data_IF_141147245732
#
_entry.id   IF_141147245732
#
_cell.length_a   1.000
_cell.length_b   1.000
_cell.length_c   1.000
_cell.angle_alpha   90.00
_cell.angle_beta   90.00
_cell.angle_gamma   90.00
#
_symmetry.space_group_name_H-M   'P 1'
#
loop_
_entity.id
_entity.type
_entity.pdbx_description
1 polymer ?
#
# COMPACT_ATOMS: atom_id res chain seq x y z
N UNK A 1 7.53 12.87 -13.82
CA UNK A 1 6.55 11.87 -14.40
C UNK A 1 6.23 10.70 -12.94
N UNK A 2 5.33 10.50 -13.05
CA UNK A 2 4.53 9.45 -12.11
C UNK A 2 4.94 8.21 -12.50
N UNK A 3 5.35 7.38 -11.46
CA UNK A 3 5.48 5.72 -12.09
C UNK A 3 4.91 5.33 -10.71
N UNK A 4 3.84 4.28 -11.15
CA UNK A 4 3.11 3.08 -10.41
C UNK A 4 3.45 2.09 -10.50
N UNK A 5 3.42 0.71 -9.59
CA UNK A 5 3.94 -0.68 -10.01
C UNK A 5 3.08 -0.85 -8.73
N UNK A 6 3.12 -2.72 -8.82
CA UNK A 6 2.39 -3.66 -7.74
C UNK A 6 3.92 -4.32 -7.15
N UNK A 7 3.14 -4.34 -5.89
CA UNK A 7 4.61 -5.35 -4.94
C UNK A 7 3.61 -6.20 -4.58
N UNK A 8 4.08 -7.42 -4.88
CA UNK A 8 3.74 -8.70 -4.73
C UNK A 8 4.22 -9.81 -4.00
N UNK A 9 5.57 -9.31 -4.12
CA UNK A 9 6.58 -10.14 -3.37
C UNK A 9 6.67 -9.79 -1.83
N UNK A 10 6.65 -10.43 -0.81
CA UNK A 10 6.86 -10.19 0.31
C UNK A 10 8.37 -9.58 0.75
N UNK A 11 9.85 -10.27 0.19
CA UNK A 11 10.36 -9.53 0.01
C UNK A 11 10.82 -8.03 -0.33
N UNK A 12 10.27 -7.63 -1.78
CA UNK A 12 10.30 -6.58 -1.44
C UNK A 12 8.98 -5.59 -0.90
N UNK A 13 8.07 -6.15 -0.32
CA UNK A 13 7.28 -5.62 0.38
C UNK A 13 8.66 -4.40 1.93
N UNK A 14 9.13 -5.84 2.41
CA UNK A 14 10.01 -5.67 3.50
C UNK A 14 11.01 -4.71 2.69
N UNK A 15 11.58 -4.60 1.92
CA UNK A 15 12.38 -4.12 1.22
C UNK A 15 12.06 -2.20 1.15
N UNK A 16 10.94 -1.76 0.79
CA UNK A 16 10.10 -0.65 0.60
C UNK A 16 9.95 -0.60 2.04
N UNK A 17 10.29 -0.78 2.97
CA UNK A 17 10.20 -0.38 4.74
C UNK A 17 10.70 0.85 4.83
N UNK A 18 11.98 1.47 4.61
CA UNK A 18 12.70 2.63 4.34
C UNK A 18 11.87 3.39 3.90
N UNK A 19 11.82 3.66 2.41
CA UNK A 19 10.99 4.67 1.58
C UNK A 19 9.72 4.73 2.29
N UNK A 20 8.66 3.91 2.38
CA UNK A 20 7.81 3.79 3.60
C UNK A 20 7.40 4.84 4.42
N UNK A 21 8.84 4.60 5.59
CA UNK A 21 9.17 5.17 6.50
C UNK A 21 9.12 6.71 6.23
N UNK A 22 9.40 7.14 5.30
CA UNK A 22 9.85 8.47 4.86
C UNK A 22 8.91 8.75 4.76
N UNK A 23 7.42 8.66 3.90
CA UNK A 23 6.66 8.51 3.10
C UNK A 23 5.18 9.08 4.37
N UNK A 24 5.46 8.12 5.22
CA UNK A 24 4.76 7.92 6.70
C UNK A 24 5.15 8.93 7.46
N UNK A 25 6.73 9.29 7.56
CA UNK A 25 7.02 10.64 8.52
C UNK A 25 6.61 12.29 7.95
N UNK A 26 6.89 11.88 6.62
CA UNK A 26 5.89 13.52 5.86
C UNK A 26 4.61 13.68 6.38
N UNK A 27 3.74 12.69 6.40
CA UNK A 27 2.31 12.69 6.05
C UNK A 27 1.64 13.28 7.68
N UNK A 28 1.11 14.40 7.43
CA UNK A 28 0.85 15.24 8.62
C UNK A 28 -0.61 14.32 9.17
N UNK A 29 -1.12 13.36 8.37
CA UNK A 29 -2.37 13.05 8.63
C UNK A 29 -2.06 11.04 9.16
N UNK A 30 -0.89 10.54 9.02
CA UNK A 30 -0.56 9.19 8.62
C UNK A 30 -0.60 9.03 10.39
N UNK A 31 -1.43 7.46 10.70
CA UNK A 31 -1.66 6.92 12.37
C UNK A 31 -0.54 5.59 11.97
N UNK A 32 -0.29 5.73 13.44
CA UNK A 32 0.67 4.13 13.93
C UNK A 32 0.08 3.05 12.91
N UNK A 33 -0.93 2.67 12.66
CA UNK A 33 -1.66 1.93 11.83
C UNK A 33 -0.86 1.91 10.53
N UNK A 34 -0.65 2.92 9.66
CA UNK A 34 0.07 3.22 8.49
C UNK A 34 1.54 3.33 8.26
N UNK A 35 1.90 2.64 9.16
CA UNK A 35 3.38 2.71 9.69
C UNK A 35 4.37 1.48 9.08
N UNK A 36 5.07 1.10 8.17
CA UNK A 36 5.87 0.07 7.79
C UNK A 36 6.54 -0.92 9.05
N UNK A 37 6.69 -0.60 10.47
CA UNK A 37 6.92 -1.47 11.59
C UNK A 37 5.40 -2.14 12.11
N UNK A 38 4.32 -1.39 11.75
CA UNK A 38 3.49 -2.08 11.66
C UNK A 38 2.91 -3.30 10.63
N UNK A 39 2.65 -2.80 9.69
CA UNK A 39 2.00 -3.41 8.42
C UNK A 39 2.97 -4.57 7.66
N UNK A 40 4.15 -4.55 8.36
CA UNK A 40 4.99 -5.34 7.38
C UNK A 40 5.27 -6.38 8.38
N UNK A 41 5.03 -6.73 9.71
CA UNK A 41 4.80 -7.64 10.63
C UNK A 41 3.73 -7.85 10.40
N UNK A 42 2.83 -7.25 10.24
CA UNK A 42 1.04 -8.08 9.98
C UNK A 42 1.13 -8.87 9.03
N UNK A 43 1.62 -8.42 7.81
CA UNK A 43 2.07 -9.12 6.37
C UNK A 43 2.65 -10.40 7.01
N UNK A 44 3.55 -10.64 7.78
CA UNK A 44 4.39 -12.10 7.61
C UNK A 44 4.00 -12.54 8.46
N UNK A 45 3.02 -12.17 9.62
CA UNK A 45 2.39 -13.21 10.36
C UNK A 45 0.54 -13.65 9.52
N UNK A 46 -0.19 -13.12 9.21
CA UNK A 46 -1.05 -13.14 8.69
C UNK A 46 -1.26 -13.72 6.94
N UNK A 47 -0.84 -12.17 6.37
CA UNK A 47 -0.99 -12.86 5.02
C UNK A 47 -1.66 -13.97 4.60
N UNK A 48 -3.11 -13.31 4.72
CA UNK A 48 -4.04 -13.94 4.21
C UNK A 48 -4.46 -14.60 3.10
N UNK A 49 -3.74 -14.05 1.80
CA UNK A 49 -4.10 -13.62 0.24
C UNK A 49 -2.55 -13.41 -0.39
N UNK A 50 -2.90 -12.97 -1.55
CA UNK A 50 -1.15 -12.43 -2.24
C UNK A 50 -1.16 -11.04 -2.31
N UNK A 51 -0.18 -10.46 -2.04
CA UNK A 51 0.42 -9.07 -1.67
C UNK A 51 -0.14 -8.42 -3.07
N UNK A 52 -0.80 -7.04 -2.69
CA UNK A 52 -0.90 -6.76 -4.15
C UNK A 52 -1.35 -4.79 -3.47
N UNK A 53 0.37 -5.04 -2.99
CA UNK A 53 0.90 -3.16 -2.70
C UNK A 53 0.86 -2.46 -3.88
N UNK A 54 0.27 -1.34 -4.08
CA UNK A 54 0.28 -0.25 -4.76
C UNK A 54 1.49 0.32 -4.38
N UNK A 55 2.93 0.90 -5.10
CA UNK A 55 3.66 2.11 -5.04
C UNK A 55 3.79 2.92 -5.95
N UNK A 56 3.55 4.47 -5.73
CA UNK A 56 4.07 5.22 -6.70
C UNK A 56 4.84 5.90 -6.35
N UNK A 57 5.73 6.70 -7.58
CA UNK A 57 7.07 7.15 -7.24
C UNK A 57 7.00 8.11 -8.37
N UNK A 58 7.95 9.07 -7.90
CA UNK A 58 7.98 10.48 -8.70
C UNK A 58 10.09 10.46 -9.08
N UNK A 59 10.30 9.45 -10.05
CA UNK A 59 11.69 9.68 -9.47
C UNK A 59 11.94 8.33 -8.67
N UNK A 60 12.92 8.22 -7.91
CA UNK A 60 13.15 7.36 -6.80
C UNK A 60 12.32 7.21 -5.61
N UNK A 61 11.56 8.81 -5.25
CA UNK A 61 11.03 8.85 -3.87
C UNK A 61 9.31 7.95 -4.49
N UNK A 62 9.14 7.85 -3.14
CA UNK A 62 8.15 7.39 -2.52
C UNK A 62 7.38 8.13 -2.19
N UNK A 63 5.93 8.41 -3.18
CA UNK A 63 5.22 9.65 -2.95
C UNK A 63 3.78 9.49 -2.72
N UNK A 64 3.59 7.71 -2.83
CA UNK A 64 2.08 7.04 -2.53
C UNK A 64 2.12 5.67 -2.25
N UNK A 65 1.42 5.17 -1.35
CA UNK A 65 1.18 3.97 -1.13
C UNK A 65 0.18 3.23 -0.77
N UNK A 66 -0.47 2.43 -1.47
CA UNK A 66 -1.87 1.46 -1.23
C UNK A 66 -1.45 -0.29 -0.19
N UNK A 67 -1.48 -0.22 1.03
CA UNK A 67 -0.67 -1.41 1.19
C UNK A 67 -2.28 -2.49 1.25
N UNK A 68 -2.12 -3.10 0.13
CA UNK A 68 -3.21 -4.40 -0.31
C UNK A 68 -2.68 -5.47 -0.87
N UNK A 69 -3.59 -6.24 -0.63
CA UNK A 69 -3.79 -7.53 -0.61
C UNK A 69 -5.20 -7.94 -1.32
N UNK A 70 -4.89 -9.31 -1.99
CA UNK A 70 -5.98 -9.92 -3.33
C UNK A 70 -6.40 -11.35 -1.89
N UNK A 71 -7.67 -11.33 -1.18
CA UNK A 71 -7.89 -12.50 -0.58
C UNK A 71 -9.05 -13.52 -1.97
N UNK A 72 -8.52 -14.39 -2.38
CA UNK A 72 -9.59 -15.32 -3.11
C UNK A 72 -11.20 -15.91 -2.14
N UNK A 73 -11.80 -15.63 -2.54
CA UNK A 73 -13.09 -16.16 -1.71
C UNK A 73 -13.86 -17.26 -2.55
N UNK A 74 -14.96 -18.05 -2.27
CA UNK A 74 -15.84 -18.92 -3.25
C UNK A 74 -16.98 -17.93 -3.70
N UNK A 75 -17.06 -16.49 -3.92
CA UNK A 75 -17.59 -15.92 -4.34
C UNK A 75 -16.97 -14.82 -5.35
N UNK A 76 -15.68 -15.09 -5.73
CA UNK A 76 -14.57 -14.31 -6.32
C UNK A 76 -13.47 -13.89 -5.55
N UNK A 77 -13.26 -12.77 -6.32
CA UNK A 77 -11.66 -12.17 -5.42
C UNK A 77 -12.35 -10.45 -4.61
N UNK A 78 -11.60 -10.26 -3.19
CA UNK A 78 -11.52 -9.12 -2.84
C UNK A 78 -10.34 -8.61 -2.35
N UNK A 79 -10.22 -7.18 -2.64
CA UNK A 79 -8.98 -6.41 -2.83
C UNK A 79 -9.35 -5.95 -0.78
N UNK A 80 -8.56 -5.95 0.01
CA UNK A 80 -8.69 -5.41 1.32
C UNK A 80 -7.31 -4.99 1.58
N UNK A 81 -7.21 -4.10 2.83
CA UNK A 81 -5.85 -3.37 3.08
C UNK A 81 -4.98 -4.39 3.86
N UNK A 82 -3.90 -4.33 3.86
CA UNK A 82 -3.31 -4.85 4.88
C UNK A 82 -3.18 -4.22 6.00
N UNK A 83 -3.37 -5.19 7.16
CA UNK A 83 -4.15 -4.26 8.84
C UNK A 83 -5.37 -4.92 8.86
N UNK A 84 -6.53 -4.63 7.91
CA UNK A 84 -8.12 -4.89 8.36
C UNK A 84 -8.32 -5.87 9.38
N UNK A 85 -9.14 -5.19 10.47
CA UNK A 85 -9.67 -6.24 11.47
C UNK A 85 -8.99 -5.46 12.57
N UNK A 86 -8.03 -5.34 13.00
CA UNK A 86 -6.64 -4.55 13.81
C UNK A 86 -6.05 -3.52 13.76
N UNK A 87 -6.98 -2.67 12.62
CA UNK A 87 -6.53 -1.60 12.53
C UNK A 87 -7.49 -0.38 11.95
N UNK A 88 -7.72 0.78 11.87
CA UNK A 88 -8.34 1.68 11.44
C UNK A 88 -7.25 2.53 10.21
N UNK A 89 -8.33 3.91 9.84
CA UNK A 89 -7.50 4.27 8.98
C UNK A 89 -6.34 3.83 8.02
N UNK A 90 -6.52 2.56 6.97
CA UNK A 90 -6.09 2.14 6.23
C UNK A 90 -6.34 2.52 4.59
N UNK A 91 -6.28 3.98 4.61
CA UNK A 91 -6.56 4.39 3.34
C UNK A 91 -5.09 4.93 2.90
N UNK A 92 -4.53 5.39 1.33
CA UNK A 92 -3.69 5.43 0.32
C UNK A 92 -2.85 6.40 1.56
N UNK A 93 -1.81 6.29 2.07
CA UNK A 93 -0.66 7.14 2.83
C UNK A 93 -0.29 7.88 1.01
N UNK A 94 -0.14 9.18 0.78
CA UNK A 94 0.35 10.29 -0.22
C UNK A 94 0.89 11.29 0.56
N UNK A 95 1.84 11.89 -0.38
CA UNK A 95 2.94 13.23 0.29
C UNK A 95 1.24 14.18 -0.10
N UNK A 96 1.18 15.63 0.59
CA UNK A 96 0.28 16.32 1.10
C UNK A 96 -0.16 17.22 -0.44
N UNK A 97 0.90 17.34 -1.33
CA UNK A 97 1.09 17.81 -2.31
C UNK A 97 0.66 16.64 -3.81
N UNK A 98 0.71 16.13 -3.68
CA UNK A 98 0.48 14.80 -4.29
C UNK A 98 -0.92 14.25 -4.66
N UNK A 99 -1.65 14.28 -3.61
CA UNK A 99 -2.93 13.23 -3.46
C UNK A 99 -3.69 13.29 -4.06
N UNK A 100 -3.96 14.30 -4.98
CA UNK A 100 -5.12 13.56 -6.63
C UNK A 100 -4.91 12.93 -6.94
N UNK A 101 -2.94 13.28 -7.82
CA UNK A 101 -2.47 12.45 -8.34
C UNK A 101 -1.85 10.97 -8.07
N UNK A 102 -1.40 10.77 -6.60
CA UNK A 102 -1.46 9.62 -6.24
C UNK A 102 -2.18 9.00 -5.92
N UNK A 103 -3.83 9.22 -5.72
CA UNK A 103 -4.54 8.46 -5.78
C UNK A 103 -5.33 8.31 -6.91
N UNK A 104 -5.33 8.86 -8.09
CA UNK A 104 -5.59 8.29 -9.31
C UNK A 104 -4.67 7.52 -9.93
N UNK A 105 -3.28 7.55 -9.80
CA UNK A 105 -2.19 6.60 -10.19
C UNK A 105 -2.30 5.63 -9.16
N UNK A 106 -2.76 5.27 -7.89
CA UNK A 106 -3.60 3.87 -7.31
C UNK A 106 -5.04 3.47 -8.09
N UNK A 107 -5.67 4.07 -8.21
CA UNK A 107 -7.04 3.66 -9.10
C UNK A 107 -6.68 3.20 -10.29
N UNK A 108 -5.51 3.94 -11.31
CA UNK A 108 -5.22 3.46 -12.78
C UNK A 108 -4.27 1.62 -12.13
N UNK A 109 -3.90 1.81 -11.58
CA UNK A 109 -2.89 0.30 -11.09
C UNK A 109 -4.20 -0.16 -10.75
N UNK A 110 -5.04 -0.25 -9.84
CA UNK A 110 -6.30 -0.88 -8.91
C UNK A 110 -6.80 -1.51 -10.52
N UNK A 111 -7.15 -0.64 -11.40
CA UNK A 111 -8.11 -1.35 -12.92
C UNK A 111 -6.77 -2.32 -13.70
N UNK A 112 -5.50 -2.73 -13.13
CA UNK A 112 -5.28 -3.67 -13.76
C UNK A 112 -5.05 -4.96 -12.54
N UNK A 113 -5.26 -4.92 -11.65
CA UNK A 113 -5.45 -6.16 -11.06
C UNK A 113 -7.11 -6.66 -11.05
N UNK A 114 -6.94 -8.15 -11.73
CA UNK A 114 -7.92 -8.60 -13.09
C UNK A 114 -8.98 -9.31 -11.47
N UNK A 115 -9.38 -8.30 -10.15
CA UNK A 115 -10.25 -8.86 -9.49
C UNK A 115 -12.16 -9.27 -9.72
#
# INVERSE_FOLDING_TARGET
MLRSEIIDDPAALEALAPRWRELWAHSRTATPFQCPAWLVPWWRIFAPGELATIAVWRGDDLVGLAPLYLEHTTSGSKLLPVGISLSDYLDVLCFPGNREHGTSSVIDELTRLQC
#
